data_IF_651739126969
#
_entry.id   IF_651739126969
#
_cell.length_a   1.000
_cell.length_b   1.000
_cell.length_c   1.000
_cell.angle_alpha   90.00
_cell.angle_beta   90.00
_cell.angle_gamma   90.00
#
_symmetry.space_group_name_H-M   'P 1'
#
loop_
_entity.id
_entity.type
_entity.pdbx_description
1 polymer ?
#
# COMPACT_ATOMS: atom_id res chain seq x y z
N UNK A 1 2.61 -24.97 5.71
CA UNK A 1 1.23 -25.01 6.89
C UNK A 1 0.49 -24.50 5.89
N UNK A 2 -0.65 -25.06 5.55
CA UNK A 2 -1.56 -25.04 5.12
C UNK A 2 -2.56 -24.11 5.79
N UNK A 3 -2.68 -22.84 4.99
CA UNK A 3 -3.77 -21.59 5.55
C UNK A 3 -4.81 -22.01 6.36
N UNK A 4 -4.99 -21.40 7.43
CA UNK A 4 -6.59 -22.04 8.44
C UNK A 4 -7.92 -20.77 7.43
N UNK A 5 -8.80 -21.20 7.33
CA UNK A 5 -9.71 -20.54 7.07
C UNK A 5 -9.96 -19.36 8.21
N UNK A 6 -10.34 -18.27 7.64
CA UNK A 6 -10.71 -17.45 8.82
C UNK A 6 -11.61 -18.01 9.35
N UNK A 7 -11.57 -17.00 11.05
CA UNK A 7 -12.91 -17.99 12.15
C UNK A 7 -13.70 -17.01 11.81
N UNK A 8 -14.87 -17.38 11.61
CA UNK A 8 -16.33 -16.65 11.98
C UNK A 8 -16.44 -15.76 12.60
N UNK A 9 -15.29 -15.60 13.95
CA UNK A 9 -15.75 -14.74 14.66
C UNK A 9 -15.10 -13.61 14.34
N UNK A 10 -14.46 -12.70 13.24
CA UNK A 10 -13.34 -11.55 13.32
C UNK A 10 -14.29 -10.84 12.91
N UNK A 11 -15.48 -11.46 11.88
CA UNK A 11 -16.63 -10.77 11.38
C UNK A 11 -17.47 -10.59 12.27
N UNK A 12 -17.81 -11.25 13.23
CA UNK A 12 -19.15 -11.43 14.28
C UNK A 12 -18.39 -10.03 14.92
N UNK A 13 -17.13 -10.03 15.73
CA UNK A 13 -16.54 -9.15 16.29
C UNK A 13 -16.82 -7.40 15.76
N UNK A 14 -16.70 -7.23 14.38
CA UNK A 14 -17.17 -5.77 13.63
C UNK A 14 -18.45 -5.48 14.00
N UNK A 15 -19.71 -6.56 13.74
CA UNK A 15 -20.67 -5.70 14.33
C UNK A 15 -21.25 -6.10 15.68
N UNK A 16 -20.51 -6.71 16.75
CA UNK A 16 -20.89 -6.35 17.92
C UNK A 16 -22.38 -7.22 18.38
N UNK A 17 -22.70 -6.45 19.39
CA UNK A 17 -24.13 -7.22 19.20
C UNK A 17 -25.42 -6.86 18.55
N UNK A 18 -25.16 -6.30 17.64
CA UNK A 18 -25.95 -6.06 16.67
C UNK A 18 -26.59 -7.90 16.80
N UNK A 19 -28.04 -7.78 17.19
CA UNK A 19 -29.04 -8.73 17.62
C UNK A 19 -29.46 -8.91 15.85
N UNK A 20 -28.73 -10.48 15.55
CA UNK A 20 -29.49 -11.50 13.83
C UNK A 20 -30.85 -11.14 13.64
N UNK A 21 -31.19 -9.57 13.37
CA UNK A 21 -32.60 -9.54 13.14
C UNK A 21 -32.75 -10.20 11.78
N UNK A 22 -34.16 -10.40 11.58
CA UNK A 22 -34.96 -11.11 10.25
C UNK A 22 -34.45 -10.92 9.12
N UNK A 23 -33.51 -9.63 9.03
CA UNK A 23 -32.73 -9.04 7.56
C UNK A 23 -31.59 -8.51 8.02
N UNK A 24 -31.19 -8.84 6.15
CA UNK A 24 -29.67 -8.79 6.24
C UNK A 24 -28.69 -7.68 7.17
N UNK A 25 -27.81 -7.86 7.64
CA UNK A 25 -26.74 -6.85 7.94
C UNK A 25 -25.87 -5.41 6.70
N UNK A 26 -26.31 -4.31 6.79
CA UNK A 26 -26.05 -3.42 6.23
C UNK A 26 -24.51 -2.55 6.41
N UNK A 27 -23.57 -2.99 5.48
CA UNK A 27 -21.78 -2.32 5.79
C UNK A 27 -21.90 -1.51 4.62
N UNK A 28 -21.81 0.14 4.96
CA UNK A 28 -21.46 1.19 4.21
C UNK A 28 -19.61 1.30 4.19
N UNK A 29 -19.04 1.72 3.09
CA UNK A 29 -17.79 2.50 3.22
C UNK A 29 -17.82 3.52 3.05
N UNK A 30 -17.85 5.07 3.29
CA UNK A 30 -17.82 6.52 3.25
C UNK A 30 -16.68 6.97 3.26
N UNK A 31 -16.17 7.13 2.31
CA UNK A 31 -14.43 7.61 1.88
C UNK A 31 -14.96 9.43 0.76
N UNK A 32 -13.56 9.76 0.98
CA UNK A 32 -13.14 11.26 0.06
C UNK A 32 -13.51 10.78 -1.04
N UNK A 33 -12.70 9.94 -1.56
CA UNK A 33 -12.45 9.98 -2.84
C UNK A 33 -12.32 8.21 -3.59
N UNK A 34 -12.61 7.98 -5.03
CA UNK A 34 -12.60 6.85 -5.38
C UNK A 34 -10.73 6.10 -5.45
N UNK A 35 -11.05 5.08 -5.05
CA UNK A 35 -9.96 4.47 -4.42
C UNK A 35 -10.01 4.05 -3.05
N UNK A 36 -9.67 5.16 -2.10
CA UNK A 36 -9.77 5.25 -0.64
C UNK A 36 -10.69 3.77 0.30
N UNK A 37 -11.61 3.20 -0.61
CA UNK A 37 -12.24 1.84 -0.41
C UNK A 37 -11.59 0.65 -0.47
N UNK A 38 -10.49 0.32 -1.50
CA UNK A 38 -9.77 -0.34 -1.19
C UNK A 38 -8.90 -1.16 -0.98
N UNK A 39 -8.29 -0.19 -0.09
CA UNK A 39 -7.65 -0.40 1.23
C UNK A 39 -7.90 -0.32 2.35
N UNK A 40 -8.96 0.77 2.69
CA UNK A 40 -10.22 1.21 4.17
C UNK A 40 -10.43 -0.19 4.43
N UNK A 41 -11.41 -0.66 3.72
CA UNK A 41 -12.63 -1.85 4.06
C UNK A 41 -12.94 -2.64 2.50
N UNK A 42 -11.82 -2.77 1.70
CA UNK A 42 -12.10 -3.64 0.73
C UNK A 42 -12.68 -5.40 0.63
N UNK A 43 -11.55 -5.35 1.04
CA UNK A 43 -11.45 -7.19 1.79
C UNK A 43 -13.05 -7.73 2.87
N UNK A 44 -12.92 -6.61 3.67
CA UNK A 44 -13.83 -6.76 4.96
C UNK A 44 -15.16 -6.86 3.99
N UNK A 45 -15.46 -5.56 3.24
CA UNK A 45 -16.82 -5.17 2.58
C UNK A 45 -17.11 -6.79 1.59
N UNK A 46 -15.94 -7.07 0.95
CA UNK A 46 -16.30 -8.10 0.08
C UNK A 46 -16.77 -9.46 0.48
N UNK A 47 -16.03 -10.09 1.79
CA UNK A 47 -16.34 -10.73 2.59
C UNK A 47 -18.16 -10.91 3.34
N UNK A 48 -18.17 -9.74 3.74
CA UNK A 48 -19.42 -9.24 4.24
C UNK A 48 -20.45 -9.30 3.20
N UNK A 49 -20.26 -9.20 1.50
CA UNK A 49 -21.12 -9.07 0.41
C UNK A 49 -21.67 -11.02 0.14
N UNK A 50 -20.22 -11.32 0.62
CA UNK A 50 -20.16 -12.89 0.23
C UNK A 50 -21.11 -13.69 1.39
N UNK A 51 -20.95 -13.22 2.72
CA UNK A 51 -21.93 -13.45 3.44
C UNK A 51 -23.86 -12.94 3.87
N UNK A 52 -23.69 -12.42 2.52
CA UNK A 52 -25.18 -12.06 2.16
C UNK A 52 -25.28 -10.56 3.04
N UNK A 53 -24.18 -9.89 3.31
CA UNK A 53 -24.82 -8.60 3.63
C UNK A 53 -25.15 -7.36 2.45
N UNK A 54 -26.28 -6.39 3.08
CA UNK A 54 -26.57 -5.33 2.34
C UNK A 54 -25.39 -4.64 2.22
N UNK A 55 -24.54 -4.29 1.01
CA UNK A 55 -22.88 -3.43 0.87
C UNK A 55 -23.42 -2.29 0.03
N UNK A 56 -22.41 -1.44 0.79
CA UNK A 56 -23.08 0.33 -0.12
C UNK A 56 -21.31 0.66 -0.12
N UNK A 57 -21.16 1.38 -1.21
CA UNK A 57 -19.96 2.09 -1.03
C UNK A 57 -20.40 3.94 -1.24
N UNK A 58 -19.23 4.64 -0.71
CA UNK A 58 -20.05 6.11 -1.00
C UNK A 58 -18.28 6.54 -1.29
N UNK A 59 -18.54 7.82 -1.96
CA UNK A 59 -17.33 8.54 -2.45
C UNK A 59 -17.78 10.23 -2.13
N UNK A 60 -17.13 10.78 -1.46
CA UNK A 60 -17.82 12.14 -1.58
C UNK A 60 -17.14 13.00 -2.48
N UNK A 61 -16.05 12.86 -3.25
CA UNK A 61 -15.68 13.54 -4.35
C UNK A 61 -15.21 12.35 -5.62
N UNK A 62 -14.94 13.13 -6.86
CA UNK A 62 -14.65 12.30 -8.07
C UNK A 62 -13.19 11.83 -7.91
N UNK A 63 -12.21 12.63 -7.27
CA UNK A 63 -11.17 12.26 -7.42
C UNK A 63 -10.23 13.34 -8.71
N UNK A 64 -10.69 14.91 -8.59
CA UNK A 64 -10.63 15.03 -9.85
C UNK A 64 -9.45 16.15 -9.62
N UNK A 65 -8.51 16.42 -8.79
CA UNK A 65 -7.96 17.05 -8.54
C UNK A 65 -6.78 16.04 -8.80
N UNK A 66 -6.36 14.65 -7.96
CA UNK A 66 -5.23 13.71 -8.34
C UNK A 66 -4.73 13.74 -9.87
N UNK A 67 -3.12 12.97 -9.78
CA UNK A 67 -2.46 12.75 -10.75
C UNK A 67 -3.34 11.43 -11.77
N UNK A 68 -2.79 11.92 -13.12
CA UNK A 68 -3.07 11.00 -14.05
C UNK A 68 -2.23 10.01 -14.42
N UNK A 69 -1.78 8.57 -13.86
CA UNK A 69 -0.86 7.87 -13.79
C UNK A 69 -0.80 6.85 -15.18
N UNK A 70 -1.56 6.77 -15.82
CA UNK A 70 -2.07 6.11 -17.16
C UNK A 70 -2.80 7.16 -18.09
N UNK A 71 -2.10 7.89 -19.07
CA UNK A 71 -2.57 8.92 -19.89
C UNK A 71 -3.46 7.74 -21.30
N UNK A 72 -3.49 6.58 -21.00
CA UNK A 72 -4.36 5.95 -22.20
C UNK A 72 -5.77 6.05 -21.29
N UNK A 73 -5.91 6.34 -20.24
CA UNK A 73 -7.33 5.90 -19.81
C UNK A 73 -8.41 7.33 -19.40
N UNK A 74 -7.52 8.65 -18.92
CA UNK A 74 -8.03 9.77 -18.66
C UNK A 74 -7.23 10.77 -19.04
N UNK A 75 -7.57 12.36 -19.50
CA UNK A 75 -6.80 13.50 -19.05
C UNK A 75 -7.84 14.11 -17.92
N UNK A 76 -7.09 15.77 -18.07
CA UNK A 76 -7.51 16.23 -16.72
C UNK A 76 -9.21 17.21 -16.93
N UNK A 77 -9.67 16.83 -17.74
CA UNK A 77 -11.05 17.17 -18.09
C UNK A 77 -11.95 15.80 -17.62
N UNK A 78 -11.47 14.91 -18.46
CA UNK A 78 -12.35 13.32 -17.80
C UNK A 78 -12.33 12.59 -16.64
N UNK A 79 -10.84 12.88 -16.27
CA UNK A 79 -10.49 12.46 -14.83
C UNK A 79 -11.66 11.93 -13.89
N UNK A 80 -12.20 12.81 -13.49
CA UNK A 80 -13.72 12.80 -12.72
C UNK A 80 -14.71 11.39 -12.90
N UNK A 81 -15.04 11.55 -14.28
CA UNK A 81 -16.24 10.47 -15.17
C UNK A 81 -15.32 9.08 -15.18
N UNK A 82 -13.96 9.70 -15.36
CA UNK A 82 -13.20 8.37 -15.04
C UNK A 82 -13.12 7.68 -14.26
N UNK A 83 -12.64 8.06 -12.88
CA UNK A 83 -12.57 7.81 -11.31
C UNK A 83 -14.09 7.04 -11.17
N UNK A 84 -15.12 7.77 -11.43
CA UNK A 84 -16.58 7.35 -11.06
C UNK A 84 -16.43 5.53 -12.04
N UNK A 85 -16.03 5.82 -13.42
CA UNK A 85 -16.20 4.98 -13.45
C UNK A 85 -15.28 3.34 -12.95
N UNK A 86 -14.42 3.54 -12.76
CA UNK A 86 -13.04 2.84 -12.33
C UNK A 86 -13.97 2.22 -9.99
N UNK A 87 -14.15 3.48 -9.95
CA UNK A 87 -15.05 3.23 -8.93
C UNK A 87 -16.47 2.02 -8.51
N UNK A 88 -17.02 2.24 -10.18
CA UNK A 88 -18.33 1.22 -9.99
C UNK A 88 -17.75 0.07 -10.60
N UNK A 89 -16.41 -0.26 -10.71
CA UNK A 89 -15.69 -1.35 -11.28
C UNK A 89 -14.92 -1.91 -10.35
N UNK A 90 -14.54 -1.02 -9.24
CA UNK A 90 -14.04 -1.58 -8.06
C UNK A 90 -14.95 -2.67 -7.00
N UNK A 91 -16.34 -1.69 -7.12
CA UNK A 91 -17.18 -2.18 -6.46
C UNK A 91 -17.89 -3.52 -7.09
N UNK A 92 -17.86 -3.39 -8.05
CA UNK A 92 -18.22 -5.07 -8.71
C UNK A 92 -17.29 -6.04 -8.24
N UNK A 93 -15.79 -5.87 -8.46
CA UNK A 93 -15.33 -6.40 -8.56
C UNK A 93 -15.29 -7.29 -6.57
N UNK A 94 -15.27 -6.39 -5.86
CA UNK A 94 -15.65 -6.56 -4.63
C UNK A 94 -17.14 -7.24 -4.35
N UNK A 95 -18.14 -7.22 -5.13
CA UNK A 95 -19.33 -7.63 -5.17
C UNK A 95 -20.44 -7.01 -4.28
N UNK A 96 -19.67 -5.38 -4.41
CA UNK A 96 -20.76 -4.27 -3.83
C UNK A 96 -21.94 -3.69 -4.24
N UNK A 97 -22.98 -4.01 -3.87
CA UNK A 97 -24.55 -4.07 -4.11
C UNK A 97 -24.54 -2.47 -4.88
N UNK A 98 -24.60 -0.97 -3.80
CA UNK A 98 -24.86 -0.09 -4.15
C UNK A 98 -23.26 0.62 -4.70
N UNK A 99 -23.38 2.04 -5.21
CA UNK A 99 -22.51 2.62 -5.48
C UNK A 99 -22.88 4.06 -5.29
N UNK A 100 -22.33 4.88 -4.95
CA UNK A 100 -22.81 6.46 -5.01
C UNK A 100 -21.09 7.45 -4.77
N UNK A 101 -20.97 8.10 -5.77
CA UNK A 101 -19.75 9.21 -6.29
C UNK A 101 -19.98 10.29 -5.83
N UNK A 102 -19.79 11.66 -5.16
CA UNK A 102 -20.84 13.19 -5.03
C UNK A 102 -19.41 13.99 -5.74
N UNK A 103 -19.98 14.95 -6.31
CA UNK A 103 -19.21 16.00 -6.89
C UNK A 103 -19.06 16.90 -5.94
N UNK A 104 -18.04 16.80 -4.95
CA UNK A 104 -18.18 18.25 -3.58
C UNK A 104 -16.70 18.79 -4.14
N UNK A 105 -15.93 18.52 -4.88
CA UNK A 105 -14.90 18.75 -5.61
C UNK A 105 -13.52 18.36 -4.49
N UNK A 106 -12.58 17.21 -5.30
CA UNK A 106 -11.30 16.97 -4.85
C UNK A 106 -10.12 17.77 -4.07
N UNK A 107 -10.08 17.93 -2.97
CA UNK A 107 -9.31 18.76 -2.12
C UNK A 107 -10.08 19.86 -1.95
N UNK A 108 -11.31 20.19 -1.18
CA UNK A 108 -12.24 21.23 -1.04
C UNK A 108 -13.07 20.71 0.09
N UNK A 109 -13.16 19.44 1.03
CA UNK A 109 -14.53 18.77 1.83
C UNK A 109 -13.91 19.85 3.20
N UNK A 110 -12.87 19.74 3.52
CA UNK A 110 -12.35 20.82 4.58
C UNK A 110 -12.26 22.13 4.37
N UNK A 111 -12.88 23.11 2.92
CA UNK A 111 -13.00 23.96 3.05
C UNK A 111 -14.49 24.56 2.81
N UNK A 112 -15.32 23.65 2.70
CA UNK A 112 -17.04 23.50 2.76
C UNK A 112 -17.53 23.78 4.17
N UNK A 113 -18.53 24.63 3.80
CA UNK A 113 -19.24 24.80 5.16
C UNK A 113 -19.32 23.33 5.84
N UNK A 114 -19.05 23.38 6.92
CA UNK A 114 -18.88 22.17 7.63
C UNK A 114 -20.41 21.65 7.85
N UNK A 115 -21.51 22.58 8.34
CA UNK A 115 -22.84 22.08 8.22
C UNK A 115 -23.20 21.28 7.17
N UNK A 116 -23.08 21.75 6.05
CA UNK A 116 -23.58 21.05 4.49
C UNK A 116 -22.68 20.07 4.75
N UNK A 117 -21.95 19.83 5.04
CA UNK A 117 -21.20 18.56 4.70
C UNK A 117 -21.83 17.73 5.78
N UNK A 118 -21.85 18.18 7.13
CA UNK A 118 -23.05 17.01 7.66
C UNK A 118 -24.29 16.67 7.52
N UNK A 119 -24.88 17.85 6.82
CA UNK A 119 -26.22 17.12 6.82
C UNK A 119 -26.39 16.58 5.24
N UNK A 120 -24.95 16.31 4.31
CA UNK A 120 -25.09 15.52 2.94
C UNK A 120 -24.60 14.19 4.16
N UNK A 121 -23.90 14.22 4.19
CA UNK A 121 -23.39 12.61 4.88
C UNK A 121 -24.47 12.13 6.30
N UNK A 122 -25.41 12.88 6.51
CA UNK A 122 -26.61 12.05 7.12
C UNK A 122 -27.47 12.16 6.29
N UNK A 123 -28.17 12.25 4.96
CA UNK A 123 -29.11 12.10 3.89
C UNK A 123 -28.29 10.82 3.65
N UNK A 124 -27.15 10.60 3.40
CA UNK A 124 -26.57 9.61 2.86
C UNK A 124 -26.80 8.27 4.13
N UNK A 125 -26.09 8.19 5.13
CA UNK A 125 -26.43 7.62 6.19
C UNK A 125 -28.27 7.05 6.60
N UNK A 126 -29.01 8.32 5.98
CA UNK A 126 -30.38 8.01 6.49
C UNK A 126 -30.96 6.93 4.97
N UNK A 127 -30.07 7.27 3.99
CA UNK A 127 -30.69 6.41 2.86
C UNK A 127 -30.31 5.30 2.74
N UNK A 128 -28.98 4.93 2.82
CA UNK A 128 -28.34 3.51 3.05
C UNK A 128 -28.65 2.48 4.63
N UNK A 129 -29.02 3.66 5.44
CA UNK A 129 -29.37 2.98 6.79
C UNK A 129 -28.64 1.80 7.00
N UNK A 130 -27.02 2.28 7.09
CA UNK A 130 -26.44 1.04 7.68
C UNK A 130 -26.32 0.44 8.49
N UNK A 131 -25.57 -0.53 9.28
CA UNK A 131 -25.63 -1.27 10.62
C UNK A 131 -24.21 -1.28 11.19
N UNK A 132 -23.19 -0.82 9.94
CA UNK A 132 -21.39 -0.48 10.32
C UNK A 132 -21.07 0.41 9.26
N UNK A 133 -20.88 1.68 9.64
CA UNK A 133 -19.61 2.26 8.59
C UNK A 133 -18.80 2.60 8.81
N UNK A 134 -17.67 2.81 7.50
CA UNK A 134 -16.48 2.41 7.87
C UNK A 134 -15.86 3.55 7.13
N UNK A 135 -15.05 4.26 7.59
CA UNK A 135 -14.28 5.46 7.06
C UNK A 135 -13.20 5.76 8.26
N UNK A 136 -12.69 6.97 7.38
CA UNK A 136 -10.96 7.04 8.39
C UNK A 136 -11.17 7.65 9.82
N UNK A 137 -10.05 7.77 10.23
CA UNK A 137 -9.63 8.22 11.54
C UNK A 137 -9.32 9.35 11.51
N UNK A 138 -9.02 10.39 12.98
CA UNK A 138 -9.46 11.15 12.74
C UNK A 138 -8.27 12.07 12.57
N UNK A 139 -6.93 10.82 12.22
CA UNK A 139 -5.66 11.47 11.53
C UNK A 139 -5.82 11.30 10.04
N UNK A 140 -7.09 10.59 9.58
CA UNK A 140 -7.19 10.91 8.12
C UNK A 140 -6.67 9.65 7.53
N UNK A 141 -5.97 8.82 7.95
CA UNK A 141 -4.62 7.78 7.53
C UNK A 141 -3.85 8.19 6.95
N UNK A 142 -3.21 9.62 6.63
CA UNK A 142 -1.96 10.47 6.41
C UNK A 142 -2.06 11.42 6.10
N UNK A 143 -3.35 12.28 7.07
CA UNK A 143 -3.56 13.95 7.34
C UNK A 143 -3.96 14.16 5.90
N UNK A 144 -4.62 13.49 5.14
CA UNK A 144 -5.16 14.64 3.85
C UNK A 144 -6.71 15.03 4.49
N UNK A 145 -6.74 16.53 4.11
CA UNK A 145 -7.41 17.54 4.92
C UNK A 145 -9.06 16.89 4.20
N UNK A 146 -9.61 16.47 3.27
CA UNK A 146 -10.67 15.77 2.80
C UNK A 146 -11.13 14.48 4.04
N UNK A 147 -10.08 13.72 4.04
CA UNK A 147 -10.33 12.14 4.92
C UNK A 147 -10.40 12.87 6.36
N UNK A 148 -10.19 13.79 6.85
CA UNK A 148 -10.41 14.37 8.16
C UNK A 148 -11.70 14.79 8.10
N UNK A 149 -11.80 15.67 7.04
CA UNK A 149 -12.82 16.32 6.92
C UNK A 149 -14.39 15.26 6.86
N UNK A 150 -14.40 14.34 6.38
CA UNK A 150 -15.30 13.18 5.83
C UNK A 150 -15.59 12.10 7.01
N UNK A 151 -14.39 12.00 7.98
CA UNK A 151 -14.64 11.25 9.16
C UNK A 151 -15.22 12.09 10.38
N UNK A 152 -15.06 12.91 10.67
CA UNK A 152 -15.86 14.52 11.29
C UNK A 152 -17.35 14.62 11.04
N UNK A 153 -17.61 14.39 9.44
CA UNK A 153 -19.09 14.61 9.27
C UNK A 153 -19.47 13.41 9.43
N UNK A 154 -18.91 12.27 9.44
CA UNK A 154 -19.74 10.66 9.78
C UNK A 154 -20.02 10.81 11.24
N UNK A 155 -19.32 10.75 12.13
CA UNK A 155 -19.33 11.38 13.79
C UNK A 155 -19.88 12.34 14.05
N UNK A 156 -20.45 14.03 13.46
CA UNK A 156 -21.05 14.47 13.37
C UNK A 156 -22.71 13.98 13.30
N UNK A 157 -23.08 13.46 12.02
CA UNK A 157 -23.71 12.61 11.07
C UNK A 157 -24.73 11.69 12.29
N UNK A 158 -23.60 10.53 12.69
CA UNK A 158 -24.14 10.05 13.32
C UNK A 158 -25.01 10.38 14.91
N UNK A 159 -24.29 11.10 15.78
CA UNK A 159 -24.70 11.65 16.71
C UNK A 159 -26.52 12.33 16.47
N UNK A 160 -26.89 12.26 15.52
CA UNK A 160 -28.13 12.91 14.63
C UNK A 160 -29.09 11.95 14.18
N UNK A 161 -28.73 10.71 13.91
CA UNK A 161 -29.24 9.97 13.74
C UNK A 161 -30.34 9.15 14.71
N UNK A 162 -31.16 8.62 14.75
CA UNK A 162 -32.37 8.44 15.54
C UNK A 162 -31.88 6.29 15.74
N UNK A 163 -31.23 5.89 15.22
CA UNK A 163 -30.77 4.73 15.02
C UNK A 163 -29.31 4.47 15.25
N UNK A 164 -29.07 3.63 16.28
CA UNK A 164 -27.66 3.44 16.20
C UNK A 164 -26.91 2.48 15.16
N UNK A 165 -25.46 3.44 14.72
CA UNK A 165 -24.58 3.11 14.10
C UNK A 165 -23.49 3.00 14.69
N UNK A 166 -22.73 1.70 14.17
CA UNK A 166 -21.26 1.59 14.09
C UNK A 166 -20.72 2.09 13.45
N UNK A 167 -19.67 2.55 13.92
CA UNK A 167 -18.71 3.64 12.95
C UNK A 167 -17.31 2.93 13.62
N UNK A 168 -16.31 2.59 12.23
CA UNK A 168 -15.28 1.88 12.14
C UNK A 168 -14.38 2.78 11.36
N UNK A 169 -13.28 3.13 12.07
CA UNK A 169 -12.56 4.06 11.45
C UNK A 169 -11.10 2.66 10.95
N UNK A 170 -10.73 2.64 9.69
CA UNK A 170 -9.43 2.23 9.24
C UNK A 170 -8.38 2.91 10.14
N UNK A 171 -7.48 1.83 9.89
CA UNK A 171 -6.12 2.09 10.61
C UNK A 171 -5.14 1.16 9.45
N UNK A 172 -3.71 1.83 9.45
CA UNK A 172 -2.83 1.26 9.02
C UNK A 172 -1.89 1.10 9.60
N UNK A 173 -1.58 0.24 10.41
CA UNK A 173 -0.47 0.00 11.50
C UNK A 173 0.89 -0.17 10.99
N UNK A 174 2.10 0.56 11.03
CA UNK A 174 2.99 0.37 10.34
C UNK A 174 3.75 -1.13 10.74
N UNK A 175 3.46 -2.09 9.49
CA UNK A 175 4.10 -3.34 9.60
C UNK A 175 5.60 -3.33 10.23
N UNK A 176 6.18 -4.41 10.95
CA UNK A 176 7.60 -4.57 11.34
C UNK A 176 8.51 -5.05 10.11
N UNK A 177 7.54 -5.19 9.20
CA UNK A 177 8.46 -5.88 8.16
C UNK A 177 8.41 -4.99 6.92
N UNK A 178 10.12 -4.74 6.49
CA UNK A 178 9.66 -3.85 5.33
C UNK A 178 9.87 -4.09 3.87
N UNK A 179 9.39 -3.54 2.71
CA UNK A 179 8.75 -3.94 1.39
C UNK A 179 10.38 -4.70 0.79
N UNK A 180 11.24 -4.15 1.36
CA UNK A 180 12.56 -4.70 0.86
C UNK A 180 12.80 -6.18 1.52
N UNK A 181 12.39 -6.46 2.68
CA UNK A 181 12.22 -8.14 3.17
C UNK A 181 11.73 -8.86 2.61
N UNK A 182 9.90 -8.46 2.46
CA UNK A 182 9.29 -9.32 1.67
C UNK A 182 9.91 -9.80 -0.18
N UNK A 183 10.16 -8.68 -0.97
CA UNK A 183 11.08 -8.55 -1.86
C UNK A 183 12.17 -9.45 -1.88
N UNK A 184 13.31 -9.50 -1.12
CA UNK A 184 13.97 -10.54 -0.73
C UNK A 184 13.99 -11.97 -0.55
N UNK A 185 13.14 -12.38 0.30
CA UNK A 185 12.02 -13.25 0.30
C UNK A 185 11.76 -14.22 -0.87
N UNK A 186 11.06 -12.83 -1.45
CA UNK A 186 10.64 -13.53 -2.85
C UNK A 186 11.45 -13.61 -4.04
N UNK A 187 12.75 -13.20 -4.05
CA UNK A 187 13.30 -13.03 -5.19
C UNK A 187 14.43 -14.47 -4.93
N UNK A 188 14.79 -14.80 -3.26
CA UNK A 188 15.67 -15.77 -3.36
C UNK A 188 14.66 -16.95 -3.46
N UNK A 189 13.48 -16.87 -3.09
CA UNK A 189 12.42 -17.65 -3.33
C UNK A 189 12.61 -18.58 -4.83
N UNK A 190 13.05 -18.06 -5.82
CA UNK A 190 12.91 -18.28 -7.31
C UNK A 190 14.34 -18.92 -7.34
N UNK A 191 14.34 -20.11 -8.63
CA UNK A 191 15.21 -20.16 -9.69
C UNK A 191 15.36 -18.99 -10.78
N UNK A 192 17.17 -18.43 -10.77
CA UNK A 192 17.04 -17.54 -11.34
C UNK A 192 16.60 -17.50 -12.89
N UNK A 193 15.36 -17.15 -12.94
CA UNK A 193 14.69 -16.70 -14.33
C UNK A 193 14.10 -15.29 -14.03
N UNK A 194 14.51 -14.42 -14.95
CA UNK A 194 15.07 -13.04 -15.32
C UNK A 194 13.41 -12.38 -14.54
N UNK A 195 13.68 -12.18 -13.08
CA UNK A 195 12.76 -11.87 -12.47
C UNK A 195 12.82 -10.14 -12.61
N UNK A 196 11.51 -9.37 -13.45
CA UNK A 196 10.73 -7.80 -13.61
C UNK A 196 11.04 -7.76 -14.97
N UNK A 197 9.74 -7.61 -15.44
CA UNK A 197 9.47 -6.68 -17.10
C UNK A 197 9.77 -5.26 -16.48
N UNK A 198 9.80 -4.44 -17.68
CA UNK A 198 9.83 -3.23 -16.74
C UNK A 198 8.26 -2.71 -16.56
N UNK A 199 7.67 -3.33 -16.88
CA UNK A 199 6.11 -3.15 -16.13
C UNK A 199 5.91 -3.52 -14.50
N UNK A 200 6.93 -4.37 -13.83
CA UNK A 200 7.38 -4.90 -12.64
C UNK A 200 7.93 -3.50 -11.76
N UNK A 201 9.38 -2.89 -12.11
CA UNK A 201 10.04 -1.67 -11.44
C UNK A 201 8.92 -0.50 -11.60
N UNK A 202 7.72 -0.19 -12.24
CA UNK A 202 6.94 0.80 -12.98
C UNK A 202 5.59 0.35 -11.30
N UNK A 203 4.97 -0.95 -11.36
CA UNK A 203 4.03 -1.24 -10.67
C UNK A 203 4.58 -1.35 -9.16
N UNK A 204 6.19 -1.53 -8.89
CA UNK A 204 6.62 -1.66 -7.32
C UNK A 204 6.84 -0.30 -7.32
N UNK A 205 7.48 0.52 -7.91
CA UNK A 205 7.45 1.87 -7.42
C UNK A 205 5.61 2.70 -7.31
N UNK A 206 4.76 2.33 -8.00
CA UNK A 206 3.85 3.23 -7.82
C UNK A 206 3.13 2.55 -6.71
N UNK A 207 3.48 0.92 -6.16
CA UNK A 207 3.10 0.16 -5.08
C UNK A 207 3.78 0.77 -3.78
N UNK A 208 4.92 1.05 -3.71
CA UNK A 208 6.33 1.57 -2.54
C UNK A 208 5.39 2.83 -2.63
N UNK A 209 5.18 3.86 -3.61
CA UNK A 209 4.92 5.24 -3.55
C UNK A 209 3.67 5.66 -2.14
N UNK A 210 2.68 4.17 -2.41
CA UNK A 210 1.33 4.26 -2.13
C UNK A 210 1.49 3.25 -0.33
N UNK A 211 2.53 2.37 -0.26
CA UNK A 211 3.03 2.15 0.81
C UNK A 211 3.36 2.99 2.16
N UNK A 212 4.29 3.66 1.38
CA UNK A 212 4.98 4.56 2.43
C UNK A 212 3.98 5.49 2.52
N UNK A 213 3.10 6.30 1.65
CA UNK A 213 1.86 6.79 1.97
C UNK A 213 1.16 6.40 3.41
N UNK A 214 0.76 4.97 3.23
CA UNK A 214 -0.04 4.81 3.90
C UNK A 214 0.70 4.40 4.89
N UNK A 215 1.71 4.05 5.56
CA UNK A 215 2.69 3.75 6.52
C UNK A 215 2.84 1.81 6.66
N UNK A 216 2.24 1.30 5.46
CA UNK A 216 2.78 0.04 5.76
C UNK A 216 4.23 -0.40 5.33
N UNK A 217 5.14 0.24 5.17
CA UNK A 217 6.97 0.24 4.67
C UNK A 217 7.35 1.71 5.54
N UNK A 218 8.50 1.45 6.14
CA UNK A 218 9.45 2.33 6.38
C UNK A 218 10.28 2.47 5.32
N UNK A 219 10.43 1.98 4.28
CA UNK A 219 11.29 1.93 3.33
C UNK A 219 11.90 3.13 2.79
N UNK A 220 12.97 3.58 2.73
CA UNK A 220 13.40 5.00 1.57
C UNK A 220 13.81 4.39 0.17
N UNK A 221 12.88 5.33 -0.52
CA UNK A 221 12.82 5.02 -2.25
C UNK A 221 13.53 6.01 -2.30
N UNK A 222 14.57 5.78 -2.97
CA UNK A 222 15.18 6.98 -4.09
C UNK A 222 15.59 6.33 -6.00
N UNK A 223 15.72 7.13 -6.17
CA UNK A 223 16.14 6.99 -8.04
C UNK A 223 17.22 7.59 -7.66
N UNK A 224 18.64 6.60 -8.30
CA UNK A 224 19.97 6.90 -8.35
C UNK A 224 20.17 6.50 -10.20
N UNK A 225 20.92 7.55 -10.43
CA UNK A 225 21.73 7.54 -11.87
C UNK A 225 23.10 7.35 -11.74
N UNK A 226 23.79 6.02 -12.57
CA UNK A 226 24.96 5.90 -12.70
C UNK A 226 25.89 5.98 -13.90
N UNK A 227 26.56 6.77 -14.25
CA UNK A 227 27.66 6.74 -15.37
C UNK A 227 28.20 5.49 -15.79
N UNK A 228 28.26 4.99 -17.21
CA UNK A 228 28.80 4.15 -17.89
C UNK A 228 30.28 4.14 -17.21
N UNK A 229 31.16 2.63 -16.43
CA UNK A 229 32.03 2.42 -15.95
C UNK A 229 31.95 2.55 -14.34
N UNK A 230 30.93 3.30 -14.16
CA UNK A 230 30.71 3.21 -12.39
C UNK A 230 30.44 2.22 -11.65
N UNK A 231 31.27 2.27 -10.49
CA UNK A 231 30.39 1.49 -9.06
C UNK A 231 28.96 1.55 -8.92
N UNK A 232 28.08 0.91 -9.08
CA UNK A 232 26.47 0.28 -8.85
C UNK A 232 26.68 -0.10 -6.82
N UNK A 233 27.41 -1.43 -6.88
CA UNK A 233 27.98 -1.94 -5.49
C UNK A 233 29.56 -2.51 -5.51
N UNK A 234 29.85 -2.09 -4.93
CA UNK A 234 31.04 -2.61 -4.38
C UNK A 234 31.36 -3.89 -3.85
N UNK A 235 32.27 -4.63 -4.25
CA UNK A 235 32.26 -6.14 -3.65
C UNK A 235 32.83 -5.81 -1.95
N UNK A 236 32.51 -6.47 -0.91
CA UNK A 236 33.17 -6.41 0.13
C UNK A 236 32.35 -4.95 0.75
N UNK A 237 31.69 -4.74 -0.01
CA UNK A 237 30.54 -3.37 0.91
C UNK A 237 29.42 -4.06 2.02
N UNK A 238 29.16 -3.57 3.23
CA UNK A 238 28.18 -3.87 3.59
C UNK A 238 26.79 -3.77 2.81
N UNK A 239 25.95 -4.88 2.86
CA UNK A 239 24.98 -5.23 1.79
C UNK A 239 23.27 -4.36 3.25
N UNK A 240 23.17 -2.94 2.21
CA UNK A 240 22.11 -2.30 3.01
C UNK A 240 21.08 -2.05 2.57
N UNK A 241 21.67 -1.96 1.06
CA UNK A 241 20.76 -1.46 -0.29
C UNK A 241 20.20 -2.46 -1.35
N UNK A 242 18.95 -2.64 -1.61
CA UNK A 242 18.46 -3.24 -3.16
C UNK A 242 18.32 -2.45 -3.91
N UNK A 243 19.03 -3.05 -5.20
CA UNK A 243 18.83 -2.42 -6.36
C UNK A 243 17.64 -2.74 -7.73
N UNK A 244 16.76 -2.18 -8.32
CA UNK A 244 16.30 -2.40 -9.23
C UNK A 244 16.52 -1.64 -10.71
N UNK A 245 17.41 -2.12 -11.35
CA UNK A 245 17.96 -1.60 -13.00
C UNK A 245 16.32 -1.38 -13.98
N UNK A 246 15.80 0.06 -14.16
CA UNK A 246 15.44 0.85 -14.66
C UNK A 246 15.23 1.12 -16.02
N UNK A 247 16.65 1.56 -16.14
CA UNK A 247 17.02 1.65 -17.69
C UNK A 247 18.83 0.94 -17.54
N UNK A 248 19.05 0.91 -18.68
CA UNK A 248 20.73 0.45 -19.19
C UNK A 248 20.75 -1.07 -18.58
N UNK A 249 21.92 -1.25 -18.41
CA UNK A 249 22.77 -3.26 -18.05
C UNK A 249 23.72 -2.25 -17.25
N UNK A 250 24.10 -3.65 -16.33
CA UNK A 250 25.43 -3.76 -15.42
C UNK A 250 26.12 -5.03 -15.74
N UNK A 251 27.18 -5.24 -15.30
CA UNK A 251 27.87 -6.17 -15.51
C UNK A 251 28.41 -6.70 -13.55
N UNK A 252 28.02 -7.96 -13.34
CA UNK A 252 28.38 -8.33 -12.47
C UNK A 252 30.02 -8.72 -12.32
N UNK A 253 30.69 -8.06 -11.55
CA UNK A 253 31.94 -8.78 -11.85
C UNK A 253 32.53 -9.20 -10.24
N UNK A 254 33.14 -10.06 -10.53
CA UNK A 254 33.75 -10.99 -8.95
C UNK A 254 35.63 -10.54 -9.05
N UNK A 255 35.65 -9.98 -7.75
CA UNK A 255 37.29 -9.55 -7.77
C UNK A 255 38.08 -11.04 -6.76
N UNK A 256 38.65 -11.70 -7.19
CA UNK A 256 39.47 -12.59 -7.05
C UNK A 256 40.41 -12.13 -6.06
N UNK A 257 40.88 -13.09 -4.62
CA UNK A 257 41.70 -12.60 -4.15
C UNK A 257 43.70 -12.30 -4.37
N UNK A 258 43.91 -12.24 -5.60
CA UNK A 258 44.78 -11.77 -6.49
C UNK A 258 44.51 -10.52 -7.44
N UNK A 259 43.74 -9.95 -6.92
CA UNK A 259 42.99 -8.71 -7.86
C UNK A 259 42.32 -8.61 -9.45
N UNK A 260 42.12 -10.31 -9.53
CA UNK A 260 41.50 -10.29 -10.83
C UNK A 260 40.10 -10.28 -10.91
N UNK A 261 39.77 -9.42 -11.78
CA UNK A 261 38.35 -9.54 -12.21
C UNK A 261 37.77 -10.51 -13.52
N UNK A 262 36.29 -10.81 -12.71
CA UNK A 262 35.99 -11.53 -14.00
C UNK A 262 34.33 -11.23 -13.81
N UNK A 263 34.09 -10.90 -15.05
CA UNK A 263 33.08 -10.87 -14.99
C UNK A 263 31.74 -11.81 -15.15
N UNK A 264 30.68 -12.16 -13.91
CA UNK A 264 29.97 -13.41 -14.15
C UNK A 264 28.86 -13.53 -14.77
N UNK A 265 28.08 -12.35 -14.59
CA UNK A 265 27.09 -12.52 -15.14
C UNK A 265 26.16 -10.64 -16.02
N UNK A 266 25.49 -10.42 -16.52
CA UNK A 266 25.04 -9.15 -16.83
C UNK A 266 23.78 -9.51 -16.45
N UNK A 267 23.26 -7.77 -15.85
CA UNK A 267 22.05 -7.72 -15.57
C UNK A 267 21.04 -6.48 -16.78
N UNK A 268 20.11 -6.57 -17.15
CA UNK A 268 19.07 -5.62 -17.58
C UNK A 268 18.19 -4.92 -17.04
N UNK A 269 17.61 -4.07 -17.84
CA UNK A 269 15.96 -3.37 -16.85
C UNK A 269 15.26 -4.46 -16.61
N UNK A 270 14.74 -4.23 -15.35
CA UNK A 270 13.85 -5.35 -14.40
C UNK A 270 14.33 -5.60 -13.75
N UNK A 271 15.79 -6.13 -13.83
CA UNK A 271 16.64 -7.52 -12.81
C UNK A 271 16.79 -6.49 -11.75
N UNK A 272 17.06 -7.56 -10.40
CA UNK A 272 17.31 -7.16 -9.20
C UNK A 272 19.10 -7.08 -8.91
N UNK A 273 19.78 -6.56 -8.25
CA UNK A 273 20.68 -6.40 -7.94
C UNK A 273 20.82 -6.42 -6.48
N UNK A 274 21.89 -6.78 -5.69
CA UNK A 274 22.44 -6.87 -4.31
C UNK A 274 20.80 -7.56 -3.53
N UNK A 275 20.58 -8.83 -3.75
CA UNK A 275 19.77 -9.53 -2.66
C UNK A 275 20.50 -10.29 -2.02
N UNK A 276 21.64 -11.07 -2.48
CA UNK A 276 22.35 -11.72 -1.85
C UNK A 276 22.79 -11.66 -0.74
N UNK A 277 23.16 -10.42 -0.39
CA UNK A 277 23.83 -9.70 0.38
C UNK A 277 22.83 -9.63 1.55
N UNK A 278 21.78 -8.95 1.35
CA UNK A 278 20.50 -8.88 1.90
C UNK A 278 20.03 -10.19 2.91
N UNK A 279 19.88 -11.12 2.24
CA UNK A 279 19.21 -12.52 2.32
C UNK A 279 20.31 -13.20 3.36
N UNK A 280 21.80 -12.86 2.82
CA UNK A 280 22.40 -13.87 3.79
C UNK A 280 23.43 -13.15 4.97
N UNK A 281 22.58 -11.66 5.24
CA UNK A 281 23.94 -10.85 5.99
C UNK A 281 24.64 -10.91 5.95
N UNK A 282 25.35 -10.86 4.60
CA UNK A 282 26.77 -10.84 4.71
C UNK A 282 27.35 -9.90 3.53
N UNK A 283 28.50 -9.13 3.66
CA UNK A 283 28.92 -8.11 2.55
C UNK A 283 28.87 -8.71 1.17
N UNK A 284 28.81 -7.81 0.67
CA UNK A 284 28.53 -8.32 -1.18
C UNK A 284 29.44 -9.16 -1.59
N UNK A 285 29.15 -10.13 -2.49
CA UNK A 285 29.80 -11.23 -2.95
C UNK A 285 30.11 -10.56 -4.01
N UNK A 286 29.87 -9.79 -4.80
CA UNK A 286 30.57 -9.42 -6.07
C UNK A 286 30.56 -7.43 -6.30
N UNK A 287 31.29 -7.00 -7.28
CA UNK A 287 31.19 -6.06 -7.79
C UNK A 287 29.71 -5.80 -8.64
N UNK A 288 28.75 -4.38 -8.46
CA UNK A 288 28.13 -4.48 -9.86
C UNK A 288 28.59 -3.17 -10.48
N UNK A 289 28.87 -2.95 -11.84
CA UNK A 289 29.40 -1.92 -12.65
C UNK A 289 28.43 -1.58 -14.09
N UNK A 290 28.31 0.13 -13.63
CA UNK A 290 27.35 0.11 -14.69
C UNK A 290 28.46 0.14 -16.12
N UNK A 291 27.10 -0.73 -17.21
CA UNK A 291 28.09 -0.68 -18.51
C UNK A 291 27.72 0.28 -19.66
N UNK A 292 26.81 0.58 -19.24
CA UNK A 292 25.99 1.83 -19.64
C UNK A 292 25.64 2.91 -19.11
N UNK A 293 24.89 4.12 -19.63
CA UNK A 293 24.36 4.61 -18.40
C UNK A 293 23.20 4.02 -17.57
N UNK A 294 23.33 4.11 -16.34
CA UNK A 294 21.60 3.13 -15.86
C UNK A 294 21.00 4.07 -14.39
N UNK A 295 20.18 3.61 -15.00
CA UNK A 295 18.77 4.32 -13.72
C UNK A 295 18.61 3.46 -13.14
N UNK A 296 18.92 3.38 -11.60
CA UNK A 296 18.53 2.19 -10.31
C UNK A 296 17.40 3.31 -9.99
N UNK A 297 16.61 2.05 -9.17
CA UNK A 297 15.70 2.19 -8.34
C UNK A 297 15.78 1.50 -6.98
N UNK A 298 15.87 2.17 -6.01
CA UNK A 298 17.17 1.86 -4.84
C UNK A 298 15.90 1.72 -3.59
N UNK A 299 16.14 0.67 -3.03
CA UNK A 299 15.17 0.59 -1.48
C UNK A 299 16.50 0.46 -0.43
N UNK A 300 15.89 1.04 0.65
CA UNK A 300 16.64 0.81 1.63
C UNK A 300 15.76 0.64 3.10
N UNK A 301 16.40 -0.13 4.06
CA UNK A 301 16.29 0.08 5.50
C UNK A 301 15.74 1.60 6.45
N UNK A 302 16.80 2.42 5.74
CA UNK A 302 17.54 3.62 6.29
C UNK A 302 17.60 5.01 4.93
N UNK A 303 17.55 6.15 5.82
CA UNK A 303 17.96 7.29 4.86
C UNK A 303 19.08 7.19 4.11
N UNK A 304 19.53 8.22 3.27
CA UNK A 304 20.66 7.48 2.74
C UNK A 304 22.05 8.11 3.62
N UNK A 305 22.91 7.25 3.93
CA UNK A 305 23.74 7.96 4.66
C UNK A 305 24.95 8.40 3.48
N UNK A 306 25.54 9.82 3.19
CA UNK A 306 26.45 9.94 1.95
C UNK A 306 27.56 9.86 2.77
N UNK A 307 27.91 9.70 4.00
CA UNK A 307 29.08 9.62 4.83
C UNK A 307 29.38 8.43 4.99
N UNK A 308 29.14 6.99 4.34
CA UNK A 308 29.40 5.57 4.34
C UNK A 308 31.07 5.76 3.75
N UNK A 309 31.96 5.30 4.76
CA UNK A 309 32.95 5.09 4.13
C UNK A 309 33.38 3.82 3.11
N UNK A 310 34.24 3.94 2.29
CA UNK A 310 34.30 2.90 1.24
C UNK A 310 35.50 2.10 1.28
N UNK A 311 35.80 1.18 1.27
CA UNK A 311 36.94 0.22 1.43
C UNK A 311 37.02 -0.33 2.86
N UNK A 312 38.45 -1.80 2.95
CA UNK A 312 38.33 -2.50 3.97
C UNK A 312 39.37 -1.91 4.81
N UNK A 313 40.09 0.01 4.98
CA UNK A 313 40.64 0.32 5.39
C UNK A 313 39.17 1.68 5.95
N UNK A 314 38.80 1.84 5.57
CA UNK A 314 37.84 3.13 5.94
C UNK A 314 37.09 3.18 7.34
N UNK A 315 37.81 3.99 8.18
CA UNK A 315 37.33 4.00 9.35
C UNK A 315 35.99 5.25 9.55
N UNK A 316 35.73 4.99 9.37
CA UNK A 316 33.49 5.85 9.34
C UNK A 316 34.01 6.17 11.11
N UNK A 317 33.74 7.32 11.39
CA UNK A 317 33.67 7.68 12.72
C UNK A 317 32.09 6.44 13.34
N UNK A 318 32.33 6.10 14.90
CA UNK A 318 31.12 5.40 14.68
C UNK A 318 30.17 6.24 14.94
N UNK A 319 28.78 5.81 14.64
CA UNK A 319 27.95 6.71 14.54
C UNK A 319 27.49 6.89 15.99
N UNK A 320 26.86 7.31 16.49
CA UNK A 320 26.88 7.55 18.43
C UNK A 320 25.04 6.76 18.34
N UNK A 321 24.87 6.27 16.98
CA UNK A 321 23.80 5.20 17.34
C UNK A 321 24.19 3.69 17.07
N UNK A 322 24.63 3.34 18.27
CA UNK A 322 24.43 1.68 18.20
C UNK A 322 23.32 1.34 18.13
N UNK A 323 23.05 0.62 17.09
CA UNK A 323 22.20 -0.34 17.30
C UNK A 323 20.55 -0.18 17.23
N UNK A 324 19.72 0.72 16.39
CA UNK A 324 18.66 1.07 16.32
C UNK A 324 18.41 0.28 14.75
N UNK A 325 17.99 -0.86 14.32
CA UNK A 325 16.80 -0.84 13.51
C UNK A 325 15.63 0.60 14.34
N UNK A 326 14.97 1.16 13.43
CA UNK A 326 13.48 1.70 14.07
C UNK A 326 13.22 0.80 14.93
N UNK A 327 13.36 1.27 16.06
CA UNK A 327 12.72 0.57 17.13
C UNK A 327 11.39 1.07 16.99
N UNK A 328 10.09 0.00 17.31
CA UNK A 328 9.06 -0.29 16.90
C UNK A 328 8.78 1.67 16.98
N UNK A 329 7.97 2.41 16.03
CA UNK A 329 6.86 3.55 17.00
C UNK A 329 6.18 3.21 17.53
N UNK A 330 5.87 3.10 18.91
CA UNK A 330 4.99 2.50 19.54
C UNK A 330 3.96 2.77 19.22
N UNK A 331 3.24 2.63 18.12
CA UNK A 331 1.58 2.47 17.97
C UNK A 331 1.15 0.99 19.03
N UNK A 332 0.81 1.40 20.18
CA UNK A 332 0.19 0.02 20.99
C UNK A 332 0.13 -1.07 20.39
N UNK A 333 0.21 -1.99 19.60
CA UNK A 333 -0.57 -3.19 18.82
C UNK A 333 -1.70 -3.56 19.94
N UNK A 334 -1.51 -3.67 20.98
CA UNK A 334 -2.77 -3.90 21.92
C UNK A 334 -3.81 -2.69 22.62
N UNK A 335 -3.98 -2.17 21.41
CA UNK A 335 -5.34 -0.86 21.86
C UNK A 335 -6.69 -1.25 22.34
N UNK A 336 -7.20 -1.65 23.41
CA UNK A 336 -8.06 -2.68 23.69
C UNK A 336 -9.34 -2.75 22.89
N UNK A 337 -9.67 -1.86 21.86
CA UNK A 337 -10.87 -1.60 20.91
C UNK A 337 -10.40 -2.09 19.48
N UNK A 338 -9.30 -2.36 19.01
CA UNK A 338 -8.66 -2.92 17.58
C UNK A 338 -9.18 -4.07 17.54
N UNK A 339 -9.99 -4.21 15.87
CA UNK A 339 -10.55 -5.42 15.58
C UNK A 339 -9.74 -5.55 14.15
N UNK A 340 -9.13 -6.53 14.36
CA UNK A 340 -8.49 -7.12 13.05
C UNK A 340 -8.81 -8.49 12.24
N UNK A 341 -9.12 -8.28 10.86
CA UNK A 341 -10.24 -8.80 10.24
C UNK A 341 -8.95 -9.78 9.04
N UNK A 342 -9.05 -10.94 9.12
CA UNK A 342 -7.65 -11.70 7.74
C UNK A 342 -9.00 -11.67 6.60
N UNK A 343 -8.71 -10.73 5.78
CA UNK A 343 -9.34 -10.70 4.31
C UNK A 343 -8.88 -11.28 2.90
N UNK A 344 -7.87 -12.60 3.82
CA UNK A 344 -6.80 -13.22 2.65
C UNK A 344 -7.98 -13.91 1.65
N UNK A 345 -9.27 -14.52 1.98
CA UNK A 345 -9.79 -14.97 1.49
C UNK A 345 -10.51 -14.28 0.18
N UNK A 346 -10.95 -12.82 0.19
CA UNK A 346 -11.50 -11.78 -0.42
C UNK A 346 -9.74 -11.10 -1.40
N UNK A 347 -8.65 -11.72 -1.10
CA UNK A 347 -7.47 -11.08 -2.05
C UNK A 347 -7.48 -10.59 -3.01
N UNK A 348 -8.41 -11.63 -4.12
CA UNK A 348 -8.53 -11.50 -5.61
C UNK A 348 -9.30 -10.48 -5.85
N UNK A 349 -10.71 -10.49 -4.97
CA UNK A 349 -11.62 -9.35 -4.96
C UNK A 349 -11.08 -7.97 -5.24
N UNK A 350 -9.61 -8.10 -4.08
CA UNK A 350 -9.27 -6.26 -3.49
C UNK A 350 -8.15 -6.28 -4.58
N UNK A 351 -6.94 -7.26 -5.36
CA UNK A 351 -6.37 -7.19 -6.57
C UNK A 351 -7.32 -6.81 -7.90
N UNK A 352 -8.46 -7.22 -7.82
CA UNK A 352 -9.50 -7.11 -9.14
C UNK A 352 -9.99 -5.62 -8.93
N UNK A 353 -10.02 -4.76 -7.80
CA UNK A 353 -10.91 -4.00 -7.36
C UNK A 353 -9.77 -2.62 -7.39
N UNK A 354 -8.41 -2.77 -6.61
CA UNK A 354 -7.33 -2.11 -7.53
C UNK A 354 -7.08 -1.81 -8.71
N UNK A 355 -6.96 -3.11 -9.41
CA UNK A 355 -6.31 -2.60 -11.15
C UNK A 355 -7.94 -1.93 -11.87
N UNK A 356 -9.23 -1.80 -11.23
CA UNK A 356 -10.05 -1.15 -11.34
C UNK A 356 -9.55 0.09 -11.65
N UNK A 357 -8.74 0.78 -10.67
CA UNK A 357 -8.28 2.12 -10.44
C UNK A 357 -7.47 2.50 -11.23
N UNK A 358 -7.52 2.14 -12.88
CA UNK A 358 -6.37 2.53 -13.82
C UNK A 358 -6.04 3.46 -13.55
N UNK A 359 -6.43 4.54 -13.32
CA UNK A 359 -6.01 6.05 -13.48
C UNK A 359 -5.01 6.47 -12.63
N UNK A 360 -5.23 5.83 -11.42
CA UNK A 360 -4.50 5.77 -10.41
C UNK A 360 -3.38 4.86 -9.94
N UNK A 361 -3.68 4.22 -10.07
CA UNK A 361 -2.68 2.62 -10.07
C UNK A 361 -2.66 1.87 -11.66
N UNK A 362 -1.61 2.29 -12.53
CA UNK A 362 -1.46 1.77 -14.01
C UNK A 362 -0.80 0.29 -13.50
N UNK A 363 -1.30 -0.53 -13.20
CA UNK A 363 -0.88 -1.83 -12.91
C UNK A 363 -1.56 -3.00 -13.29
N UNK A 364 -1.15 -3.76 -14.11
CA UNK A 364 -1.81 -4.92 -14.60
C UNK A 364 -1.72 -6.18 -13.19
N UNK A 365 -2.83 -6.93 -13.14
CA UNK A 365 -2.82 -7.67 -12.17
C UNK A 365 -1.75 -8.58 -12.06
N UNK A 366 -1.18 -9.49 -12.89
CA UNK A 366 -0.28 -9.81 -12.86
C UNK A 366 1.30 -9.44 -12.40
N UNK A 367 1.75 -7.98 -12.42
CA UNK A 367 2.61 -7.32 -12.14
C UNK A 367 3.14 -7.51 -10.93
N UNK A 368 2.69 -7.46 -9.71
CA UNK A 368 3.08 -8.15 -8.13
C UNK A 368 2.96 -9.30 -7.77
N UNK A 369 4.04 -10.43 -7.01
CA UNK A 369 3.59 -11.18 -6.87
C UNK A 369 2.58 -11.52 -5.91
N UNK A 370 1.94 -12.48 -5.66
CA UNK A 370 1.21 -12.70 -4.59
C UNK A 370 1.65 -13.12 -3.17
N UNK A 371 3.10 -13.60 -3.28
CA UNK A 371 3.85 -13.41 -2.10
C UNK A 371 4.39 -12.25 -1.43
N UNK A 372 4.42 -11.09 -2.39
CA UNK A 372 4.57 -9.65 -1.99
C UNK A 372 3.21 -8.77 -1.48
N UNK A 373 1.82 -8.77 -2.31
CA UNK A 373 1.01 -8.19 -2.28
C UNK A 373 0.06 -8.92 -1.06
N UNK A 374 0.08 -10.19 -0.90
CA UNK A 374 -0.85 -11.16 0.65
C UNK A 374 -0.56 -10.63 1.74
N UNK A 375 1.25 -10.41 2.40
CA UNK A 375 0.95 -9.94 3.15
C UNK A 375 0.94 -8.03 3.65
N UNK A 376 0.44 -7.63 2.59
CA UNK A 376 -0.02 -6.29 2.84
C UNK A 376 -1.50 -5.84 2.63
N UNK A 377 -1.92 -6.60 2.17
CA UNK A 377 -3.36 -6.86 1.78
C UNK A 377 -4.33 -7.52 2.00
N UNK A 378 -4.15 -8.48 2.76
CA UNK A 378 -4.55 -9.83 3.04
C UNK A 378 -5.09 -9.42 4.94
N UNK A 379 -4.72 -8.44 5.67
CA UNK A 379 -5.55 -7.89 6.94
C UNK A 379 -5.67 -6.42 6.73
N UNK A 380 -6.91 -6.39 7.55
CA UNK A 380 -7.72 -4.67 7.30
C UNK A 380 -7.42 -4.90 9.13
N UNK A 381 -8.05 -3.43 9.75
CA UNK A 381 -7.39 -2.78 11.05
C UNK A 381 -8.49 -1.92 11.13
N UNK A 382 -8.92 -2.08 11.98
CA UNK A 382 -10.05 -0.92 12.33
C UNK A 382 -10.07 -0.80 14.07
N UNK A 383 -10.10 0.68 14.61
CA UNK A 383 -10.81 0.93 15.52
C UNK A 383 -12.29 1.65 15.88
N UNK A 384 -12.86 0.39 16.98
CA UNK A 384 -14.30 1.08 16.84
C UNK A 384 -14.44 1.67 18.17
N UNK A 385 -14.96 3.20 17.20
CA UNK A 385 -15.73 3.99 17.89
C UNK A 385 -17.16 4.06 18.88
N UNK A 386 -16.38 4.29 20.16
CA UNK A 386 -17.73 4.51 21.49
C UNK A 386 -18.79 4.90 21.04
#
# INVERSE_FOLDING_TARGET
>A
MTPRPPSPDGLAALWGPLEPGERPLRVLGLFAHPDDEVFCVGGTIALAAAAGAETALVSLTQGDAGQIRDSAVATRRTLGATRVGELEAAAKALGVGAVECFDLGDGNLARMPYADLVVLVREVLQRHAPDVVVTFGDDGGFGHPDHMASSRAVLSAREQLARPLRVLHARFPAHDRLLVDLLVEWLTSRERESVGTAGFGNALRLFADGSSVLGFAADHLHVQWFPAGSFVIEQGEPATELFCILSGSVDIVVEDADGGLRTVDTAYAGAFVGQDGLATNRPRNAHVIARDDVTCFVLSPRGRDLSAGRGTSATVADDPSGSDRPGPAADDPDGEDDVVVDVHAALDQKIAALVAHRSQYALDAELLPRQVLSPLLSTEYFTVVG
#
